data_IF_198101898987
#
_entry.id   IF_198101898987
#
_cell.length_a   1.000
_cell.length_b   1.000
_cell.length_c   1.000
_cell.angle_alpha   90.00
_cell.angle_beta   90.00
_cell.angle_gamma   90.00
#
_symmetry.space_group_name_H-M   'P 1'
#
loop_
_entity.id
_entity.type
_entity.pdbx_description
1 polymer ?
#
# COMPACT_ATOMS: atom_id res chain seq x y z
N UNK A 1 -13.86 18.67 57.04
CA UNK A 1 -13.97 19.30 55.96
C UNK A 1 -12.54 19.96 54.79
N UNK A 2 -11.26 19.27 55.38
CA UNK A 2 -10.27 19.49 54.82
C UNK A 2 -9.94 17.93 53.96
N UNK A 3 -10.34 17.21 54.54
CA UNK A 3 -10.38 16.09 53.30
C UNK A 3 -10.77 15.84 52.12
N UNK A 4 -11.70 16.61 51.39
CA UNK A 4 -12.37 16.84 50.71
C UNK A 4 -11.63 17.63 49.41
N UNK A 5 -11.17 18.66 49.68
CA UNK A 5 -10.55 19.58 49.40
C UNK A 5 -8.67 19.20 48.53
N UNK A 6 -8.28 18.15 49.31
CA UNK A 6 -7.49 17.80 49.06
C UNK A 6 -7.26 16.49 48.14
N UNK A 7 -8.22 15.61 48.19
CA UNK A 7 -8.96 14.93 47.05
C UNK A 7 -9.22 15.44 45.90
N UNK A 8 -9.76 16.80 45.82
CA UNK A 8 -10.19 17.23 45.02
C UNK A 8 -8.75 17.65 43.58
N UNK A 9 -8.36 18.51 44.81
CA UNK A 9 -6.78 19.18 44.12
C UNK A 9 -5.48 17.97 43.87
N UNK A 10 -6.11 16.95 44.20
CA UNK A 10 -5.47 15.93 43.69
C UNK A 10 -5.55 15.02 42.45
N UNK A 11 -6.79 14.97 42.43
CA UNK A 11 -7.50 14.63 41.47
C UNK A 11 -7.18 15.30 40.07
N UNK A 12 -7.42 16.65 40.33
CA UNK A 12 -7.23 17.94 39.25
C UNK A 12 -5.85 17.76 38.81
N UNK A 13 -4.56 17.51 39.98
CA UNK A 13 -3.22 17.32 39.52
C UNK A 13 -2.96 16.47 38.30
N UNK A 14 -3.84 14.90 38.68
CA UNK A 14 -3.43 13.94 37.89
C UNK A 14 -3.76 13.90 36.48
N UNK A 15 -5.09 15.01 36.55
CA UNK A 15 -5.85 15.14 35.19
C UNK A 15 -4.81 16.07 34.10
N UNK A 16 -4.19 16.85 35.20
CA UNK A 16 -3.56 17.93 34.44
C UNK A 16 -1.90 17.24 34.22
N UNK A 17 -1.58 16.13 35.09
CA UNK A 17 -0.15 15.72 34.19
C UNK A 17 -0.28 15.18 32.87
N UNK A 18 -1.79 14.16 32.55
CA UNK A 18 -1.58 13.83 31.14
C UNK A 18 -1.53 14.81 30.03
N UNK A 19 -2.81 15.80 30.26
CA UNK A 19 -3.07 16.91 29.61
C UNK A 19 -1.17 17.54 28.72
N UNK A 20 -0.62 17.79 29.95
CA UNK A 20 1.22 18.93 29.90
C UNK A 20 1.67 18.02 28.88
N UNK A 21 1.22 16.72 28.58
CA UNK A 21 2.55 15.89 27.46
C UNK A 21 2.17 16.00 26.82
N UNK A 22 0.28 16.15 26.46
CA UNK A 22 -0.11 16.23 25.14
C UNK A 22 -0.25 17.84 24.68
N UNK A 23 -0.49 18.57 25.49
CA UNK A 23 -0.37 19.88 25.29
C UNK A 23 1.35 20.49 24.99
N UNK A 24 2.30 19.88 25.59
CA UNK A 24 3.44 20.24 25.02
C UNK A 24 4.20 19.81 23.53
N UNK A 25 3.46 18.61 23.63
CA UNK A 25 3.43 18.16 21.99
C UNK A 25 2.66 18.68 21.18
N UNK A 26 1.58 18.88 21.09
CA UNK A 26 0.56 19.67 20.48
C UNK A 26 1.26 21.03 19.98
N UNK A 27 1.01 21.94 21.15
CA UNK A 27 2.36 22.88 21.20
C UNK A 27 3.12 23.45 20.32
N UNK A 28 4.60 22.18 20.06
CA UNK A 28 5.57 22.16 19.98
C UNK A 28 4.78 21.73 18.49
N UNK A 29 4.61 21.19 17.70
CA UNK A 29 4.11 20.95 16.48
C UNK A 29 3.30 21.52 15.60
N UNK A 30 2.07 22.72 16.42
CA UNK A 30 1.49 23.60 16.19
C UNK A 30 2.34 24.56 15.67
N UNK A 31 3.52 25.17 16.44
CA UNK A 31 4.41 25.82 15.92
C UNK A 31 5.26 25.06 15.07
N UNK A 32 5.58 24.44 14.22
CA UNK A 32 6.31 24.06 13.17
C UNK A 32 5.63 23.32 12.18
N UNK A 33 3.89 23.92 11.78
CA UNK A 33 3.29 22.83 11.12
C UNK A 33 2.68 21.83 11.10
N UNK A 34 2.72 20.83 10.46
CA UNK A 34 2.27 19.43 10.16
C UNK A 34 3.32 18.65 10.47
N UNK A 35 2.58 17.57 11.89
CA UNK A 35 4.14 16.47 12.78
C UNK A 35 4.40 15.76 11.39
N UNK A 36 5.91 15.97 11.59
CA UNK A 36 7.02 14.99 10.43
C UNK A 36 6.28 13.44 10.66
N UNK A 37 6.34 12.62 9.52
CA UNK A 37 5.86 11.32 9.56
C UNK A 37 7.41 10.70 9.78
N UNK A 38 7.23 9.82 10.90
CA UNK A 38 8.14 9.12 12.16
C UNK A 38 8.64 8.18 10.87
N UNK A 39 7.92 7.66 9.84
CA UNK A 39 8.50 6.44 9.02
C UNK A 39 10.08 6.52 8.57
N UNK A 40 10.68 5.61 8.87
CA UNK A 40 12.16 5.35 8.74
C UNK A 40 12.68 5.52 7.27
N UNK A 41 11.90 4.49 6.57
CA UNK A 41 11.89 3.93 5.40
C UNK A 41 11.85 5.37 4.17
N UNK A 42 11.02 6.15 4.25
CA UNK A 42 10.16 7.39 3.75
C UNK A 42 11.03 8.31 3.89
N UNK A 43 11.12 8.97 5.59
CA UNK A 43 12.23 10.03 5.74
C UNK A 43 13.85 9.53 5.02
N UNK A 44 14.53 8.28 4.71
CA UNK A 44 15.92 7.97 4.39
C UNK A 44 15.11 7.93 2.61
N UNK A 45 14.39 7.75 2.13
CA UNK A 45 14.24 8.07 0.57
C UNK A 45 13.76 8.91 0.01
N UNK A 46 13.18 10.32 1.26
CA UNK A 46 12.89 11.64 0.99
C UNK A 46 11.42 12.03 0.06
N UNK A 47 10.77 10.74 0.48
CA UNK A 47 9.34 10.72 0.25
C UNK A 47 8.04 11.25 0.71
N UNK A 48 7.37 11.65 0.43
CA UNK A 48 6.14 11.54 1.60
C UNK A 48 4.89 10.47 0.52
N UNK A 49 4.00 9.87 2.01
CA UNK A 49 3.41 8.65 2.14
C UNK A 49 2.46 8.56 1.29
N UNK A 50 2.01 9.50 0.42
CA UNK A 50 0.95 9.65 -0.38
C UNK A 50 1.88 9.06 -1.92
N UNK A 51 3.07 9.16 -2.13
CA UNK A 51 4.16 9.15 -3.03
C UNK A 51 4.13 7.42 -3.41
N UNK A 52 3.74 6.64 -1.95
CA UNK A 52 3.85 5.30 -2.59
C UNK A 52 2.87 4.90 -3.23
N UNK A 53 1.80 5.61 -3.67
CA UNK A 53 1.02 5.15 -4.71
C UNK A 53 2.11 4.68 -6.18
N UNK A 54 3.05 5.45 -6.54
CA UNK A 54 3.96 4.91 -7.80
C UNK A 54 4.03 3.46 -7.59
N UNK A 55 4.31 2.74 -6.27
CA UNK A 55 4.47 1.53 -6.14
C UNK A 55 3.64 0.47 -6.77
N UNK A 56 2.24 0.78 -7.24
CA UNK A 56 1.20 0.31 -7.28
C UNK A 56 1.63 0.15 -8.72
N UNK A 57 2.42 1.05 -9.87
CA UNK A 57 2.95 1.19 -10.83
C UNK A 57 3.84 -0.61 -11.26
N UNK A 58 4.19 -0.99 -10.65
CA UNK A 58 4.81 -2.10 -10.28
C UNK A 58 4.17 -3.38 -10.61
N UNK A 59 4.08 -4.01 -11.71
CA UNK A 59 2.96 -4.90 -12.40
C UNK A 59 3.32 -6.53 -10.88
N UNK A 60 4.38 -6.83 -10.18
CA UNK A 60 4.21 -7.99 -9.07
C UNK A 60 3.57 -7.13 -7.75
N UNK A 61 3.57 -5.92 -7.32
CA UNK A 61 3.28 -4.65 -6.72
C UNK A 61 1.48 -4.72 -6.39
N UNK A 62 1.05 -4.54 -7.97
CA UNK A 62 0.24 -4.19 -8.11
C UNK A 62 -1.33 -5.55 -7.86
N UNK A 63 -0.76 -6.38 -8.89
CA UNK A 63 -1.13 -7.87 -8.65
C UNK A 63 -1.00 -8.11 -7.26
N UNK A 64 -0.37 -8.15 -6.29
CA UNK A 64 -0.44 -8.64 -4.78
C UNK A 64 -1.52 -7.94 -4.26
N UNK A 65 -1.25 -6.50 -4.08
CA UNK A 65 -2.32 -5.31 -3.97
C UNK A 65 -4.04 -5.94 -4.14
N UNK A 66 -4.02 -6.14 -5.52
CA UNK A 66 -5.39 -6.35 -5.57
C UNK A 66 -5.67 -7.59 -4.91
N UNK A 67 -5.03 -9.07 -4.76
CA UNK A 67 -5.14 -10.17 -4.86
C UNK A 67 -6.02 -9.81 -3.15
N UNK A 68 -5.60 -9.20 -2.05
CA UNK A 68 -5.78 -9.24 -1.47
C UNK A 68 -7.02 -8.28 -1.41
N UNK A 69 -7.35 -6.80 -2.15
CA UNK A 69 -8.22 -6.35 -1.66
C UNK A 69 -9.33 -7.26 -2.57
N UNK A 70 -9.62 -7.91 -3.93
CA UNK A 70 -10.18 -8.99 -3.70
C UNK A 70 -10.93 -10.16 -2.94
N UNK A 71 -9.77 -10.49 -2.38
CA UNK A 71 -10.08 -11.25 -1.51
C UNK A 71 -11.31 -10.94 -0.14
N UNK A 72 -10.68 -9.69 -0.23
CA UNK A 72 -11.43 -8.91 0.91
C UNK A 72 -13.29 -8.59 0.41
N UNK A 73 -13.28 -8.26 -0.50
CA UNK A 73 -14.17 -7.99 -1.03
C UNK A 73 -15.09 -8.97 -1.78
N UNK A 74 -14.58 -10.24 -1.93
CA UNK A 74 -15.24 -11.72 -1.98
C UNK A 74 -15.91 -11.95 -0.69
N UNK A 75 -15.57 -11.34 0.24
CA UNK A 75 -16.09 -11.74 2.06
C UNK A 75 -17.81 -11.40 2.26
N UNK A 76 -18.66 -12.44 2.68
CA UNK A 76 -19.89 -11.74 3.03
C UNK A 76 -19.73 -11.36 4.26
N UNK A 77 -20.99 -10.33 4.46
CA UNK A 77 -21.21 -9.68 5.41
C UNK A 77 -22.80 -9.72 5.74
N UNK A 78 -23.13 -9.50 7.30
CA UNK A 78 -24.24 -9.28 7.50
C UNK A 78 -24.44 -8.53 8.62
N UNK A 79 -25.70 -7.88 8.84
CA UNK A 79 -26.23 -7.19 9.85
C UNK A 79 -26.71 -8.18 10.98
N UNK A 80 -26.82 -7.72 12.18
CA UNK A 80 -27.21 -8.19 13.28
C UNK A 80 -27.96 -7.10 14.19
N UNK A 81 -29.34 -7.43 14.82
CA UNK A 81 -30.13 -8.36 14.77
C UNK A 81 -30.62 -8.55 13.25
N UNK A 82 -30.55 -9.41 12.56
CA UNK A 82 -30.92 -9.56 11.24
C UNK A 82 -32.76 -9.44 10.36
N UNK A 83 -33.20 -9.28 11.52
CA UNK A 83 -35.13 -9.41 11.47
C UNK A 83 -35.88 -8.45 11.47
N UNK A 84 -34.80 -7.08 11.78
CA UNK A 84 -35.26 -5.87 11.82
C UNK A 84 -36.03 -5.37 10.47
N UNK A 85 -36.49 -4.62 9.99
CA UNK A 85 -36.64 -3.47 8.96
C UNK A 85 -35.39 -3.02 8.45
N UNK A 86 -35.39 -2.19 10.01
CA UNK A 86 -33.73 -1.18 9.60
C UNK A 86 -32.48 -2.19 9.35
N UNK A 87 -32.22 -3.55 9.99
CA UNK A 87 -31.21 -4.43 9.05
C UNK A 87 -31.70 -4.92 8.19
N UNK A 88 -32.77 -4.29 7.13
CA UNK A 88 -32.70 -4.72 5.48
C UNK A 88 -32.29 -3.29 4.91
N UNK A 89 -32.76 -2.73 5.48
CA UNK A 89 -32.39 -1.10 4.88
C UNK A 89 -30.63 -1.13 5.02
N UNK A 90 -30.10 -1.13 6.48
CA UNK A 90 -28.87 -0.99 6.24
C UNK A 90 -27.82 -2.20 5.59
N UNK A 91 -28.11 -3.52 5.35
CA UNK A 91 -27.72 -4.39 4.70
C UNK A 91 -28.04 -3.94 3.29
N UNK A 92 -29.21 -3.23 2.48
CA UNK A 92 -29.35 -2.43 1.56
C UNK A 92 -28.10 -1.33 1.26
N UNK A 93 -28.21 -0.10 2.25
CA UNK A 93 -27.06 0.27 2.09
C UNK A 93 -25.40 0.03 1.91
N UNK A 94 -25.25 -0.59 2.91
CA UNK A 94 -24.08 -1.51 2.53
C UNK A 94 -23.31 -2.03 1.28
N UNK A 95 -24.52 -3.25 1.19
CA UNK A 95 -24.49 -3.82 -0.29
C UNK A 95 -24.26 -2.93 -1.51
N UNK A 96 -24.57 -1.47 -1.49
CA UNK A 96 -24.84 -0.46 -2.49
C UNK A 96 -23.09 0.19 -2.48
N UNK A 97 -22.62 0.42 -1.14
CA UNK A 97 -21.52 0.90 -0.96
C UNK A 97 -20.35 0.15 -0.33
N UNK A 98 -20.78 -1.34 -0.48
CA UNK A 98 -19.73 -2.36 0.33
C UNK A 98 -18.07 -1.83 -0.65
N UNK A 99 -18.04 -2.24 -1.73
CA UNK A 99 -16.63 -1.91 -2.24
C UNK A 99 -15.93 -0.66 -1.87
N UNK A 100 -16.80 0.23 -2.42
CA UNK A 100 -15.97 1.72 -1.96
C UNK A 100 -15.54 1.69 -0.54
N UNK A 101 -16.33 1.38 0.61
CA UNK A 101 -16.39 1.13 2.08
C UNK A 101 -14.53 0.32 2.26
N UNK A 102 -15.03 -0.90 1.85
CA UNK A 102 -14.42 -1.39 2.44
C UNK A 102 -12.87 -1.61 1.57
N UNK A 103 -13.01 -1.38 0.18
CA UNK A 103 -11.42 -1.33 -0.50
C UNK A 103 -10.86 0.03 -0.18
N UNK A 104 -11.29 1.40 0.20
CA UNK A 104 -10.85 2.52 0.75
C UNK A 104 -10.44 1.99 2.32
N UNK A 105 -10.96 1.26 2.91
CA UNK A 105 -10.21 0.89 4.55
C UNK A 105 -9.23 0.20 4.75
N UNK A 106 -9.29 -0.78 3.47
CA UNK A 106 -7.98 -1.46 3.27
C UNK A 106 -6.84 -1.24 2.45
N UNK A 107 -6.99 0.38 2.52
CA UNK A 107 -5.90 1.24 1.93
C UNK A 107 -4.85 1.40 2.74
N UNK A 108 -5.60 1.84 4.24
CA UNK A 108 -4.75 1.82 5.12
C UNK A 108 -3.84 0.79 5.90
N UNK A 109 -4.25 -0.48 4.95
CA UNK A 109 -2.98 -1.57 4.97
C UNK A 109 -1.74 -1.40 4.22
N UNK A 110 -2.04 -0.39 2.94
CA UNK A 110 -1.20 0.00 2.34
C UNK A 110 -0.51 1.13 2.35
N UNK A 111 -1.28 2.02 2.98
CA UNK A 111 -0.55 3.30 3.05
C UNK A 111 -0.30 4.01 4.76
N UNK A 112 -0.89 2.73 5.88
CA UNK A 112 -0.72 3.11 7.16
C UNK A 112 -1.88 4.05 7.36
N UNK A 113 -2.41 4.67 7.10
CA UNK A 113 -4.13 5.14 7.20
C UNK A 113 -4.97 5.73 6.14
N UNK A 114 -6.40 5.75 5.94
CA UNK A 114 -7.00 6.44 4.97
C UNK A 114 -8.37 6.96 5.58
N UNK A 115 -8.81 7.90 4.94
CA UNK A 115 -9.82 8.55 5.36
C UNK A 115 -10.74 8.47 4.13
N UNK A 116 -12.00 8.12 5.07
CA UNK A 116 -13.37 8.43 4.02
C UNK A 116 -14.52 9.40 4.42
N UNK A 117 -15.11 9.79 3.37
CA UNK A 117 -16.03 11.33 3.96
C UNK A 117 -17.44 10.44 2.89
N UNK A 118 -18.38 10.78 3.90
CA UNK A 118 -19.78 10.15 3.65
C UNK A 118 -20.58 11.69 3.39
N UNK A 119 -21.85 11.38 2.52
CA UNK A 119 -22.16 12.13 2.35
C UNK A 119 -23.91 11.63 2.49
N UNK A 120 -24.75 12.04 3.37
CA UNK A 120 -25.93 11.38 3.29
C UNK A 120 -27.14 12.55 2.43
N UNK A 121 -28.36 11.55 2.36
CA UNK A 121 -29.42 12.16 1.67
C UNK A 121 -30.84 11.58 2.41
N UNK A 122 -31.76 12.16 1.81
CA UNK A 122 -33.25 11.67 2.84
C UNK A 122 -33.69 10.38 1.42
N UNK A 123 -33.57 9.26 1.45
CA UNK A 123 -34.09 8.44 0.56
C UNK A 123 -35.69 8.30 0.08
N UNK A 124 -35.97 7.05 -0.59
CA UNK A 124 -37.36 7.33 -0.90
C UNK A 124 -38.23 6.68 0.05
N UNK A 125 -37.80 5.94 1.30
CA UNK A 125 -38.67 5.47 2.48
C UNK A 125 -38.46 6.38 3.49
N UNK A 126 -37.89 7.75 3.42
CA UNK A 126 -37.84 9.01 4.60
C UNK A 126 -37.03 8.86 5.43
N UNK A 127 -36.00 7.78 4.78
CA UNK A 127 -34.96 7.46 6.07
C UNK A 127 -33.47 7.88 5.85
N UNK A 128 -32.69 8.36 6.38
CA UNK A 128 -31.38 9.08 5.95
C UNK A 128 -30.33 7.77 5.50
N UNK A 129 -30.10 8.25 4.04
CA UNK A 129 -28.93 7.05 3.54
C UNK A 129 -27.44 7.53 2.76
N UNK A 130 -26.85 6.80 2.40
CA UNK A 130 -25.61 7.79 1.70
C UNK A 130 -25.61 8.10 0.20
N UNK A 131 -25.77 8.97 0.52
CA UNK A 131 -25.47 9.58 -0.93
C UNK A 131 -24.53 9.50 -1.85
N UNK A 132 -23.33 9.76 -1.19
CA UNK A 132 -21.96 9.10 -1.39
C UNK A 132 -21.07 8.60 -0.32
N UNK A 133 -20.10 7.62 -0.58
CA UNK A 133 -19.28 7.61 0.50
C UNK A 133 -17.54 7.00 -0.48
N UNK A 134 -16.31 7.63 0.19
CA UNK A 134 -15.44 7.86 -0.59
C UNK A 134 -14.22 8.12 -0.05
N UNK A 135 -13.03 7.31 -0.60
CA UNK A 135 -11.73 8.08 0.02
C UNK A 135 -11.53 9.19 -0.26
N UNK A 136 -10.79 10.23 0.69
CA UNK A 136 -9.79 11.55 0.24
C UNK A 136 -8.47 11.73 0.52
N UNK A 137 -7.73 12.56 -0.28
CA UNK A 137 -6.55 12.45 -0.57
C UNK A 137 -5.78 12.95 0.86
N UNK A 138 -5.30 11.75 1.18
CA UNK A 138 -4.45 11.48 2.48
C UNK A 138 -3.75 12.31 2.76
N UNK A 139 -3.55 13.43 1.82
CA UNK A 139 -2.39 14.53 2.43
C UNK A 139 -3.25 15.80 2.78
N UNK A 140 -4.31 15.64 2.67
CA UNK A 140 -5.32 16.93 3.34
C UNK A 140 -5.73 16.47 4.55
N UNK A 141 -5.55 15.23 5.30
CA UNK A 141 -5.66 15.12 7.10
C UNK A 141 -4.57 14.91 7.53
N UNK A 142 -4.64 14.99 8.48
CA UNK A 142 -3.43 14.72 9.92
C UNK A 142 -3.90 14.00 11.01
N UNK A 143 -4.06 12.60 11.38
CA UNK A 143 -4.01 12.15 12.34
C UNK A 143 -3.56 12.20 13.79
N UNK A 144 -3.79 12.66 14.17
CA UNK A 144 -3.07 13.26 16.08
C UNK A 144 -2.99 11.58 16.58
N UNK A 145 -2.12 11.58 17.59
CA UNK A 145 -2.14 11.02 18.66
C UNK A 145 -3.00 10.82 19.63
N UNK A 146 -3.76 11.40 20.02
CA UNK A 146 -4.85 11.90 20.58
C UNK A 146 -6.10 11.12 20.34
N UNK A 147 -6.17 11.07 19.01
CA UNK A 147 -6.87 10.07 18.00
C UNK A 147 -7.63 11.17 17.47
N UNK A 148 -7.84 12.52 17.01
CA UNK A 148 -7.95 13.38 16.74
C UNK A 148 -7.59 13.49 15.27
N UNK A 149 -8.62 13.87 13.84
CA UNK A 149 -8.63 13.83 12.75
C UNK A 149 -8.55 15.28 12.54
N UNK A 150 -7.29 15.96 11.82
CA UNK A 150 -7.25 17.60 11.55
C UNK A 150 -7.48 17.45 9.89
N UNK A 151 -8.07 18.36 9.18
CA UNK A 151 -8.48 18.56 8.13
C UNK A 151 -7.28 20.01 7.84
N UNK A 152 -6.21 19.88 6.77
CA UNK A 152 -5.46 20.82 6.20
C UNK A 152 -5.79 21.09 5.06
N UNK A 153 -5.82 21.60 4.47
CA UNK A 153 -5.92 22.23 2.82
C UNK A 153 -4.50 22.69 2.31
N UNK A 154 -4.15 22.05 1.51
CA UNK A 154 -2.81 22.43 0.96
C UNK A 154 -2.80 24.44 0.78
N UNK A 155 -2.01 24.66 0.97
CA UNK A 155 -1.97 26.37 0.84
C UNK A 155 -2.25 27.55 1.97
N UNK A 156 -2.42 26.98 3.52
CA UNK A 156 -2.27 27.52 4.66
C UNK A 156 -3.56 27.71 5.09
N UNK A 157 -4.50 27.14 5.00
CA UNK A 157 -6.08 27.27 5.72
C UNK A 157 -5.94 27.05 7.35
N UNK A 158 -7.03 27.41 7.63
CA UNK A 158 -6.85 26.84 9.33
C UNK A 158 -7.16 25.53 9.44
N UNK A 159 -5.94 24.73 10.61
CA UNK A 159 -6.50 23.84 10.97
C UNK A 159 -8.10 23.36 11.74
N UNK A 160 -8.60 22.23 10.74
CA UNK A 160 -10.33 21.87 11.33
C UNK A 160 -9.92 20.64 11.81
N UNK A 161 -10.51 20.13 13.53
CA UNK A 161 -10.76 19.19 13.67
C UNK A 161 -12.06 19.01 12.83
N UNK A 162 -12.16 17.07 12.22
CA UNK A 162 -13.63 17.07 11.77
C UNK A 162 -14.31 16.10 12.71
N UNK A 163 -15.60 16.17 12.29
CA UNK A 163 -16.08 14.88 12.39
C UNK A 163 -16.00 13.36 11.81
N UNK A 164 -15.55 12.98 13.06
CA UNK A 164 -15.50 11.29 12.66
C UNK A 164 -16.04 10.47 13.39
N UNK A 165 -17.34 10.79 13.70
CA UNK A 165 -18.36 9.95 13.86
C UNK A 165 -19.74 9.91 12.98
N UNK A 166 -19.92 10.80 12.95
CA UNK A 166 -21.11 11.06 11.60
C UNK A 166 -20.21 11.17 9.82
N UNK A 167 -18.98 11.80 9.72
CA UNK A 167 -18.80 12.51 8.44
C UNK A 167 -17.51 11.98 7.71
N UNK A 168 -16.81 12.00 9.06
CA UNK A 168 -15.22 11.61 8.60
C UNK A 168 -14.83 9.92 8.83
N UNK A 169 -14.64 8.79 8.30
CA UNK A 169 -14.31 7.81 8.93
C UNK A 169 -12.84 7.35 8.49
N UNK A 170 -11.52 7.11 9.80
CA UNK A 170 -10.21 7.12 10.28
C UNK A 170 -9.93 5.45 10.01
N UNK A 171 -9.36 4.93 8.85
CA UNK A 171 -8.59 3.67 9.27
C UNK A 171 -7.11 3.87 9.42
N UNK A 172 -6.94 3.06 10.43
CA UNK A 172 -5.41 2.97 11.00
C UNK A 172 -4.56 1.77 10.92
N UNK A 173 -3.92 1.74 10.31
CA UNK A 173 -3.14 0.29 10.69
C UNK A 173 -1.51 0.52 11.81
N UNK A 174 -1.52 -0.18 12.45
CA UNK A 174 -0.82 -0.40 13.63
C UNK A 174 -0.12 1.38 14.25
N UNK A 175 -1.17 1.81 14.37
CA UNK A 175 -0.89 3.25 14.63
C UNK A 175 -0.69 3.32 16.26
N UNK A 176 0.64 3.95 16.60
CA UNK A 176 0.94 3.95 17.60
C UNK A 176 1.30 5.88 18.55
N UNK A 177 1.24 6.02 19.68
CA UNK A 177 1.40 7.26 20.47
C UNK A 177 2.41 7.95 19.53
N UNK A 178 3.37 7.67 18.75
CA UNK A 178 4.36 8.39 18.20
C UNK A 178 4.51 8.22 16.62
N UNK A 179 3.92 6.85 16.40
CA UNK A 179 3.75 6.95 14.63
C UNK A 179 1.87 6.93 14.73
N UNK A 180 1.17 8.44 14.41
CA UNK A 180 -0.37 8.16 14.37
C UNK A 180 -0.41 8.32 13.37
N UNK A 181 -0.05 8.30 11.76
CA UNK A 181 -0.16 7.91 10.64
C UNK A 181 -0.19 6.09 10.60
N UNK A 182 0.46 5.74 11.48
CA UNK A 182 0.51 3.93 11.18
C UNK A 182 1.34 3.72 10.60
N UNK A 183 1.33 2.31 10.38
CA UNK A 183 2.45 1.59 9.27
C UNK A 183 2.14 1.16 7.91
N UNK A 184 2.88 2.05 7.55
CA UNK A 184 2.43 1.44 5.75
C UNK A 184 2.92 0.10 4.95
N UNK A 185 2.69 -0.32 4.60
CA UNK A 185 2.65 -1.65 4.21
C UNK A 185 3.43 -1.90 2.64
N UNK A 186 3.00 -0.47 1.88
CA UNK A 186 3.97 -0.24 0.75
C UNK A 186 5.22 0.49 1.38
N UNK A 187 5.48 0.87 2.01
CA UNK A 187 6.82 1.94 2.78
C UNK A 187 8.02 0.79 3.09
N UNK A 188 7.98 -1.08 3.57
CA UNK A 188 8.51 -1.72 3.52
C UNK A 188 8.72 -2.83 2.30
N UNK A 189 7.91 -2.15 0.93
CA UNK A 189 8.37 -2.40 -0.55
C UNK A 189 9.19 -1.30 -0.99
N UNK A 190 9.47 -0.34 -0.66
CA UNK A 190 10.13 0.87 -1.55
C UNK A 190 11.48 -0.01 -1.87
N UNK A 191 12.14 -0.23 -1.73
CA UNK A 191 13.80 -0.62 -1.41
C UNK A 191 13.74 -2.08 -2.62
N UNK A 192 12.65 -2.84 -2.60
CA UNK A 192 12.56 -3.85 -3.63
C UNK A 192 12.02 -3.19 -4.78
N UNK A 193 11.14 -2.75 -5.04
CA UNK A 193 10.90 -1.46 -5.68
C UNK A 193 11.90 -0.90 -6.76
N UNK A 194 12.53 0.17 -5.61
CA UNK A 194 13.64 0.93 -6.07
C UNK A 194 15.13 -0.07 -6.59
N UNK A 195 15.34 -1.38 -6.11
CA UNK A 195 16.37 -2.13 -6.77
C UNK A 195 15.68 -2.86 -8.21
N UNK A 196 14.47 -3.00 -8.39
CA UNK A 196 13.82 -4.01 -9.33
C UNK A 196 13.90 -2.66 -10.51
N UNK A 197 13.61 -1.72 -10.25
CA UNK A 197 13.58 -0.73 -11.14
C UNK A 197 15.05 -0.06 -11.68
N UNK A 198 15.74 -0.19 -11.09
CA UNK A 198 16.89 0.01 -11.72
C UNK A 198 18.09 -1.30 -12.09
N UNK A 199 17.28 -2.18 -11.24
CA UNK A 199 18.06 -3.72 -11.96
C UNK A 199 17.70 -3.44 -13.68
N UNK A 200 16.22 -3.44 -14.17
CA UNK A 200 15.82 -3.66 -15.29
C UNK A 200 16.93 -2.47 -16.20
N UNK A 201 17.15 -1.44 -15.70
CA UNK A 201 17.51 -0.11 -16.42
C UNK A 201 19.12 -0.72 -16.15
N UNK A 202 19.86 -1.62 -15.66
CA UNK A 202 20.95 -2.38 -15.35
C UNK A 202 20.71 -3.36 -16.93
N UNK A 203 20.36 -3.75 -16.40
CA UNK A 203 20.37 -5.12 -17.82
C UNK A 203 20.17 -4.96 -18.62
N UNK A 204 19.35 -3.64 -18.96
CA UNK A 204 18.68 -3.00 -20.80
C UNK A 204 20.27 -2.56 -21.14
N UNK A 205 21.13 -2.06 -20.12
CA UNK A 205 22.35 -1.12 -20.68
C UNK A 205 23.55 -2.10 -21.06
N UNK A 206 22.76 -3.28 -20.42
CA UNK A 206 23.95 -4.62 -20.76
C UNK A 206 23.79 -5.44 -21.67
N UNK A 207 22.68 -5.77 -22.59
CA UNK A 207 21.76 -6.21 -23.14
C UNK A 207 22.33 -5.43 -24.23
N UNK A 208 22.18 -4.13 -23.71
CA UNK A 208 22.89 -3.36 -25.60
C UNK A 208 24.35 -3.19 -25.60
N UNK A 209 25.13 -3.03 -24.31
CA UNK A 209 26.58 -3.46 -24.64
C UNK A 209 26.99 -4.73 -24.81
N UNK A 210 26.04 -5.93 -24.82
CA UNK A 210 26.66 -7.26 -24.96
C UNK A 210 25.92 -7.85 -25.84
N UNK A 211 24.70 -7.57 -25.97
CA UNK A 211 23.76 -7.51 -27.05
C UNK A 211 24.17 -7.93 -28.56
N UNK A 212 25.23 -7.13 -29.27
CA UNK A 212 26.18 -7.29 -29.80
C UNK A 212 27.81 -7.47 -29.80
N UNK A 213 27.64 -8.57 -30.69
CA UNK A 213 29.13 -8.83 -30.68
C UNK A 213 30.82 -7.58 -30.84
N UNK A 214 31.05 -7.75 -30.32
CA UNK A 214 32.58 -6.28 -30.50
C UNK A 214 32.86 -6.46 -31.40
N UNK A 215 33.44 -6.48 -32.49
CA UNK A 215 34.12 -6.90 -33.52
C UNK A 215 35.80 -6.01 -33.55
N UNK A 216 36.91 -7.09 -32.93
CA UNK A 216 38.26 -6.35 -33.08
C UNK A 216 38.73 -6.77 -34.48
N UNK A 217 39.41 -5.99 -34.77
CA UNK A 217 40.23 -6.12 -36.43
C UNK A 217 41.16 -5.43 -35.73
N UNK A 218 42.33 -5.86 -36.43
CA UNK A 218 43.87 -5.58 -36.44
C UNK A 218 44.31 -5.74 -37.73
N UNK A 219 45.07 -4.41 -38.27
CA UNK A 219 45.58 -4.11 -39.60
C UNK A 219 46.65 -3.24 -39.36
N UNK A 220 47.44 -2.90 -40.44
CA UNK A 220 48.58 -2.32 -40.36
C UNK A 220 48.23 -0.64 -39.91
N UNK A 221 49.20 0.09 -39.22
CA UNK A 221 48.66 1.54 -39.03
C UNK A 221 48.34 2.15 -40.13
N UNK A 222 49.18 2.03 -41.15
CA UNK A 222 48.38 2.99 -42.60
C UNK A 222 46.86 2.51 -42.69
N UNK A 223 46.10 1.37 -42.28
CA UNK A 223 44.82 1.07 -42.76
C UNK A 223 44.10 1.03 -41.98
N UNK A 224 44.09 1.57 -40.38
CA UNK A 224 43.26 1.75 -39.10
C UNK A 224 41.98 2.39 -39.98
N UNK A 225 41.74 3.63 -40.49
CA UNK A 225 40.64 3.44 -41.04
C UNK A 225 39.96 3.39 -41.68
N UNK A 226 40.42 2.77 -42.93
CA UNK A 226 39.37 1.55 -43.75
C UNK A 226 38.90 0.41 -43.06
N UNK A 227 39.99 -0.23 -42.36
CA UNK A 227 39.37 -1.07 -40.96
C UNK A 227 37.95 -0.98 -40.59
N UNK A 228 38.77 0.09 -40.18
CA UNK A 228 37.22 0.65 -38.82
C UNK A 228 36.27 0.97 -39.88
N UNK A 229 35.86 1.55 -40.95
CA UNK A 229 34.95 1.63 -41.88
C UNK A 229 34.07 0.13 -42.24
N UNK A 230 35.07 -0.62 -42.53
CA UNK A 230 34.76 -2.30 -42.99
C UNK A 230 33.98 -2.53 -41.75
N UNK A 231 34.51 -2.50 -40.57
CA UNK A 231 33.47 -3.20 -39.04
C UNK A 231 32.62 -2.81 -38.70
N UNK A 232 32.67 -1.33 -39.01
CA UNK A 232 30.90 -0.69 -39.02
C UNK A 232 30.08 -1.40 -40.06
N UNK A 233 30.69 -1.50 -41.58
CA UNK A 233 29.36 -1.70 -42.15
C UNK A 233 29.47 -3.03 -42.22
N UNK A 234 30.54 -4.28 -41.49
CA UNK A 234 29.87 -5.44 -41.27
C UNK A 234 28.95 -5.74 -40.06
N UNK A 235 29.07 -4.69 -38.96
CA UNK A 235 27.94 -4.38 -37.89
C UNK A 235 26.57 -4.15 -38.55
N UNK A 236 26.50 -3.39 -39.96
CA UNK A 236 25.45 -3.58 -40.41
C UNK A 236 25.10 -4.43 -41.30
N UNK A 237 25.48 -5.42 -41.39
CA UNK A 237 25.46 -6.18 -43.22
C UNK A 237 25.64 -7.74 -42.47
N UNK A 238 26.25 -7.82 -41.44
CA UNK A 238 26.04 -9.53 -41.42
C UNK A 238 27.45 -10.14 -42.18
N UNK A 239 28.17 -9.50 -43.14
CA UNK A 239 29.28 -9.91 -44.29
C UNK A 239 30.51 -9.22 -43.85
N UNK A 240 31.57 -9.45 -43.75
CA UNK A 240 32.61 -8.80 -43.58
C UNK A 240 33.85 -9.61 -44.85
N UNK A 241 34.45 -8.74 -45.73
CA UNK A 241 35.33 -9.01 -46.80
C UNK A 241 36.76 -8.68 -46.45
N UNK A 242 37.65 -9.04 -45.92
CA UNK A 242 39.14 -8.30 -45.39
C UNK A 242 39.88 -9.23 -46.14
N UNK A 243 41.15 -8.76 -45.64
CA UNK A 243 42.45 -8.85 -46.35
C UNK A 243 43.31 -10.23 -46.10
N UNK A 244 44.15 -10.72 -46.79
CA UNK A 244 44.86 -11.80 -46.08
C UNK A 244 45.40 -11.57 -44.98
N UNK A 245 46.00 -10.28 -44.97
CA UNK A 245 46.89 -10.20 -43.89
C UNK A 245 46.62 -9.70 -42.46
N UNK A 246 44.67 -9.19 -42.91
CA UNK A 246 43.90 -8.64 -41.44
C UNK A 246 43.23 -10.14 -40.92
N UNK A 247 43.49 -9.52 -39.23
CA UNK A 247 42.48 -10.61 -38.61
C UNK A 247 41.33 -9.69 -37.85
N UNK A 248 40.40 -10.40 -38.21
CA UNK A 248 38.78 -10.11 -37.36
C UNK A 248 38.79 -11.45 -36.23
N UNK A 249 38.25 -10.31 -34.80
CA UNK A 249 38.21 -11.07 -33.79
C UNK A 249 36.48 -11.09 -33.76
N UNK A 250 35.89 -11.90 -33.18
CA UNK A 250 34.33 -11.56 -32.37
C UNK A 250 35.05 -11.47 -30.99
N UNK A 251 35.16 -10.57 -30.20
CA UNK A 251 35.17 -10.77 -28.81
C UNK A 251 33.59 -10.75 -28.10
N UNK A 252 33.22 -12.59 -28.31
CA UNK A 252 32.63 -13.13 -27.59
C UNK A 252 32.34 -12.92 -26.23
N UNK A 253 32.08 -12.64 -25.39
CA UNK A 253 32.29 -12.40 -23.95
C UNK A 253 31.81 -13.98 -23.23
N UNK A 254 32.56 -14.69 -22.99
CA UNK A 254 32.40 -16.07 -22.52
C UNK A 254 31.14 -15.68 -21.19
N UNK A 255 31.10 -14.68 -20.55
CA UNK A 255 30.46 -14.64 -19.10
C UNK A 255 28.95 -13.98 -19.47
N UNK A 256 28.69 -13.65 -21.02
CA UNK A 256 27.27 -13.27 -21.19
C UNK A 256 26.18 -13.93 -20.58
N UNK A 257 26.16 -15.48 -20.97
CA UNK A 257 25.02 -16.03 -20.42
C UNK A 257 24.60 -16.03 -18.83
N UNK A 258 25.82 -16.34 -18.36
CA UNK A 258 26.47 -16.22 -16.88
C UNK A 258 25.63 -14.90 -16.13
N UNK A 259 26.04 -13.76 -16.31
CA UNK A 259 25.78 -12.33 -16.33
C UNK A 259 24.03 -12.52 -16.59
N UNK A 260 23.57 -12.93 -17.72
CA UNK A 260 22.33 -12.88 -17.90
C UNK A 260 20.92 -13.65 -17.36
N UNK A 261 21.84 -14.81 -16.20
CA UNK A 261 21.35 -15.46 -15.66
C UNK A 261 21.56 -15.01 -14.20
N UNK A 262 22.03 -14.23 -13.80
CA UNK A 262 22.41 -13.59 -12.78
C UNK A 262 21.42 -12.33 -12.77
N UNK A 263 20.84 -11.78 -13.46
CA UNK A 263 20.08 -10.88 -13.87
C UNK A 263 18.41 -11.29 -13.40
N UNK A 264 18.09 -12.26 -14.45
CA UNK A 264 17.12 -12.97 -14.15
C UNK A 264 16.95 -13.35 -13.14
N UNK A 265 17.58 -14.12 -12.13
CA UNK A 265 17.63 -14.87 -10.93
C UNK A 265 17.24 -13.74 -9.65
N UNK A 266 18.12 -12.18 -9.81
CA UNK A 266 17.69 -11.13 -9.31
C UNK A 266 16.13 -10.70 -8.98
N UNK A 267 16.25 -10.24 -10.29
CA UNK A 267 14.33 -10.19 -10.40
C UNK A 267 13.52 -11.23 -10.02
N UNK A 268 13.73 -12.55 -10.55
CA UNK A 268 13.24 -13.33 -9.88
C UNK A 268 12.85 -13.38 -8.10
N UNK A 269 13.96 -13.25 -7.76
CA UNK A 269 14.24 -13.25 -6.12
C UNK A 269 13.42 -11.66 -5.62
N UNK A 270 13.73 -10.51 -6.21
CA UNK A 270 12.61 -9.19 -5.94
C UNK A 270 11.36 -9.69 -6.26
N UNK A 271 11.25 -10.70 -6.93
CA UNK A 271 9.67 -10.54 -7.37
C UNK A 271 8.87 -11.95 -6.07
N UNK A 272 10.13 -12.72 -5.46
CA UNK A 272 9.25 -13.53 -4.65
C UNK A 272 9.47 -12.99 -3.73
N UNK A 273 10.25 -11.68 -3.30
CA UNK A 273 10.10 -11.01 -2.17
C UNK A 273 9.05 -10.24 -1.86
N UNK A 274 8.80 -9.70 -2.75
CA UNK A 274 7.46 -8.53 -2.76
C UNK A 274 6.45 -9.55 -2.69
N UNK A 275 5.85 -10.65 -2.90
CA UNK A 275 4.69 -11.16 -3.10
C UNK A 275 4.75 -11.75 -1.12
N UNK A 276 6.36 -12.05 -0.87
CA UNK A 276 6.02 -12.80 0.75
C UNK A 276 5.60 -11.66 1.49
N UNK A 277 6.20 -10.76 1.42
CA UNK A 277 5.60 -9.46 2.30
C UNK A 277 4.35 -9.02 2.13
N UNK A 278 3.24 -8.96 0.66
CA UNK A 278 2.63 -8.58 0.53
C UNK A 278 0.90 -9.94 1.26
N UNK A 279 1.88 -10.98 0.18
CA UNK A 279 0.61 -11.87 0.01
C UNK A 279 1.40 -13.12 1.46
N UNK A 280 2.26 -12.98 2.18
CA UNK A 280 2.92 -13.76 3.08
C UNK A 280 3.07 -15.15 2.71
N UNK A 281 3.63 -15.32 0.97
CA UNK A 281 3.90 -16.56 0.06
C UNK A 281 4.50 -16.40 -1.08
N UNK A 282 4.56 -17.09 -1.89
CA UNK A 282 5.48 -16.92 -3.20
C UNK A 282 4.58 -17.80 -4.25
N UNK A 283 3.47 -18.70 -4.06
CA UNK A 283 3.12 -19.55 -4.80
C UNK A 283 2.05 -18.98 -5.87
N UNK A 284 1.89 -17.66 -6.11
CA UNK A 284 0.31 -17.31 -6.68
C UNK A 284 1.30 -17.21 -7.94
N UNK A 285 2.51 -16.81 -7.94
CA UNK A 285 3.24 -16.56 -9.40
C UNK A 285 4.04 -17.14 -9.98
N UNK A 286 4.22 -18.86 -9.74
CA UNK A 286 5.30 -19.69 -10.24
C UNK A 286 5.62 -20.44 -9.60
N UNK A 287 5.32 -21.80 -9.76
CA UNK A 287 5.63 -22.73 -9.53
C UNK A 287 6.57 -23.63 -10.16
N UNK A 288 8.10 -23.87 -10.08
CA UNK A 288 8.89 -24.60 -10.77
C UNK A 288 8.62 -25.92 -11.16
N UNK A 289 7.52 -26.13 -11.27
CA UNK A 289 7.03 -27.57 -11.46
C UNK A 289 6.57 -29.03 -9.89
N UNK A 290 7.08 -28.47 -9.14
CA UNK A 290 6.87 -29.07 -8.12
C UNK A 290 6.35 -28.44 -6.66
N UNK A 291 4.85 -28.37 -7.13
CA UNK A 291 3.85 -28.36 -6.02
C UNK A 291 3.22 -29.66 -5.38
N UNK A 292 3.67 -29.60 -4.15
CA UNK A 292 2.86 -31.07 -3.31
C UNK A 292 1.73 -30.19 -2.85
N UNK A 293 0.75 -31.07 -3.21
CA UNK A 293 -0.72 -30.51 -2.68
C UNK A 293 -0.55 -30.08 -0.87
N UNK A 294 -0.02 -30.87 -0.52
CA UNK A 294 0.57 -30.28 0.96
C UNK A 294 1.56 -29.13 1.30
N UNK A 295 2.17 -28.35 0.22
CA UNK A 295 2.30 -27.30 -0.04
C UNK A 295 1.29 -25.76 -0.32
N UNK A 296 0.53 -26.42 -1.49
CA UNK A 296 -0.96 -25.41 -1.33
C UNK A 296 -1.93 -25.45 -0.12
N UNK A 297 -1.87 -26.37 0.34
CA UNK A 297 -2.43 -26.33 1.40
C UNK A 297 -2.36 -25.42 2.48
N UNK A 298 -0.82 -25.80 2.74
CA UNK A 298 0.05 -24.30 3.82
C UNK A 298 -0.57 -22.82 3.56
N UNK A 299 -0.22 -22.66 1.84
CA UNK A 299 -0.08 -21.57 1.11
C UNK A 299 -1.89 -21.21 1.44
N UNK A 300 -2.58 -21.84 1.66
CA UNK A 300 -4.13 -21.24 1.40
C UNK A 300 -4.43 -21.26 3.07
N UNK A 301 -3.86 -21.77 3.81
CA UNK A 301 -3.93 -21.28 5.10
C UNK A 301 -3.22 -19.68 5.71
N UNK A 302 -2.53 -19.69 5.08
CA UNK A 302 -1.20 -18.42 5.19
C UNK A 302 -2.14 -17.12 4.20
N UNK A 303 -2.88 -17.48 3.12
CA UNK A 303 -4.10 -16.56 2.54
C UNK A 303 -5.30 -16.71 3.75
N UNK A 304 -5.62 -17.50 3.98
CA UNK A 304 -6.57 -17.09 4.77
C UNK A 304 -6.77 -16.06 6.29
N UNK A 305 -4.90 -16.79 6.89
CA UNK A 305 -5.10 -15.59 8.29
C UNK A 305 -4.41 -14.24 7.57
N UNK A 306 -3.97 -13.86 6.24
CA UNK A 306 -3.78 -12.60 5.86
C UNK A 306 -5.26 -11.83 5.68
N UNK A 307 -6.36 -12.84 5.12
CA UNK A 307 -7.58 -12.58 4.99
C UNK A 307 -8.55 -11.67 6.21
N UNK A 308 -8.13 -12.70 7.73
CA UNK A 308 -8.82 -12.69 8.65
C UNK A 308 -8.31 -11.24 9.03
N UNK A 309 -6.72 -10.78 9.07
CA UNK A 309 -6.41 -9.90 9.58
C UNK A 309 -6.98 -8.22 8.72
N UNK A 310 -7.11 -8.41 7.40
CA UNK A 310 -7.73 -7.67 6.66
C UNK A 310 -9.17 -7.20 7.66
N UNK A 311 -9.71 -8.17 7.42
CA UNK A 311 -11.15 -8.20 7.72
C UNK A 311 -11.23 -7.66 9.12
N UNK A 312 -9.94 -8.10 10.72
CA UNK A 312 -10.00 -7.14 11.10
C UNK A 312 -10.09 -5.63 11.11
N UNK A 313 -9.18 -5.24 9.92
CA UNK A 313 -8.83 -4.12 10.14
C UNK A 313 -9.84 -2.81 9.20
N UNK A 314 -11.04 -3.63 8.53
CA UNK A 314 -11.97 -3.02 7.85
C UNK A 314 -12.70 -2.81 8.48
N UNK A 315 -13.74 -4.11 9.06
CA UNK A 315 -14.72 -4.08 10.57
C UNK A 315 -15.18 -3.07 11.25
N UNK A 316 -13.91 -2.57 11.98
CA UNK A 316 -14.69 -1.21 12.75
C UNK A 316 -15.16 0.16 11.78
N UNK A 317 -14.73 0.51 10.55
CA UNK A 317 -15.05 1.35 9.73
C UNK A 317 -16.20 1.01 9.21
N UNK A 318 -16.48 -0.46 8.50
CA UNK A 318 -18.09 -0.69 7.98
C UNK A 318 -18.80 -0.50 9.64
N UNK A 319 -18.34 -0.71 10.56
CA UNK A 319 -19.23 -0.75 11.84
C UNK A 319 -19.86 0.74 11.89
N UNK A 320 -18.90 1.64 12.14
CA UNK A 320 -18.50 2.82 12.32
C UNK A 320 -19.79 3.37 11.31
N UNK A 321 -19.89 3.19 9.89
CA UNK A 321 -20.86 3.80 8.54
C UNK A 321 -22.19 3.20 9.27
N UNK A 322 -22.51 2.20 9.90
CA UNK A 322 -23.48 1.96 10.20
C UNK A 322 -24.10 2.07 11.63
N UNK A 323 -23.23 2.58 12.43
CA UNK A 323 -23.62 2.92 13.66
C UNK A 323 -23.63 4.72 13.40
N UNK A 324 -23.15 5.53 12.18
CA UNK A 324 -23.69 6.87 11.86
C UNK A 324 -24.89 6.40 11.07
N UNK A 325 -25.44 5.53 10.42
CA UNK A 325 -26.79 5.48 10.37
C UNK A 325 -27.67 5.43 11.13
N UNK A 326 -27.61 4.47 11.90
CA UNK A 326 -28.29 4.53 13.28
C UNK A 326 -28.45 5.23 13.74
N UNK A 327 -27.48 6.12 14.28
CA UNK A 327 -28.16 7.70 14.78
C UNK A 327 -28.74 8.23 14.58
N UNK A 328 -28.24 8.60 12.65
CA UNK A 328 -29.30 9.62 12.21
C UNK A 328 -30.59 9.38 11.58
N UNK A 329 -31.17 8.11 11.86
CA UNK A 329 -32.25 7.32 11.50
C UNK A 329 -32.81 7.19 13.04
N UNK A 330 -32.76 7.56 14.27
CA UNK A 330 -32.83 7.25 15.84
C UNK A 330 -33.12 5.48 15.97
N UNK A 331 -32.07 4.72 15.29
CA UNK A 331 -32.84 3.28 15.24
C UNK A 331 -31.56 2.92 16.45
N UNK A 332 -31.52 1.59 16.90
CA UNK A 332 -31.37 0.73 17.69
C UNK A 332 -29.86 0.27 17.03
N UNK A 333 -28.22 0.31 18.16
CA UNK A 333 -27.37 0.04 17.10
C UNK A 333 -27.35 -1.52 16.50
N UNK A 334 -27.04 -1.67 15.38
CA UNK A 334 -26.96 -2.87 14.57
C UNK A 334 -25.21 -2.84 14.66
N UNK A 335 -24.96 -4.22 14.46
CA UNK A 335 -23.57 -5.11 14.24
C UNK A 335 -23.64 -5.60 13.07
N UNK A 336 -22.01 -4.94 12.52
CA UNK A 336 -21.64 -5.73 11.24
C UNK A 336 -20.72 -6.94 11.63
N UNK A 337 -21.08 -7.97 10.65
CA UNK A 337 -19.94 -9.47 10.76
C UNK A 337 -19.68 -9.75 9.41
N UNK A 338 -18.75 -9.27 9.45
CA UNK A 338 -17.57 -9.79 8.33
C UNK A 338 -17.04 -11.14 8.20
N UNK A 339 -17.07 -11.91 7.03
CA UNK A 339 -16.58 -12.85 7.62
C UNK A 339 -17.43 -14.20 7.99
N UNK A 340 -17.86 -14.05 8.89
CA UNK A 340 -19.03 -14.75 9.86
C UNK A 340 -19.54 -15.61 8.96
N UNK A 341 -19.83 -17.12 9.18
CA UNK A 341 -20.23 -18.06 8.21
C UNK A 341 -21.43 -17.90 8.71
N UNK A 342 -22.66 -17.84 8.22
CA UNK A 342 -24.14 -18.45 8.55
C UNK A 342 -24.21 -19.44 9.30
N UNK A 343 -24.61 -20.09 10.90
CA UNK A 343 -24.70 -20.81 11.02
C UNK A 343 -25.89 -21.53 10.16
N UNK A 344 -25.45 -22.83 9.82
CA UNK A 344 -26.66 -23.55 9.03
C UNK A 344 -27.86 -23.71 9.85
N UNK A 345 -29.23 -23.20 9.78
CA UNK A 345 -30.22 -23.17 10.26
C UNK A 345 -30.77 -24.63 10.23
#
# INVERSE_FOLDING_TARGET
>A
MAKSKKDKASKKALSKGGLYTQEAISNFFTHFGRRPDNDEVLRKAGITRHRLSVLLDDDEIAQAVETRIDALLATPFRIEPSDTPEAVYLKAELDEWYFEIASAALNALFFGYSVQEAVYEVKQEGYLGLQWIGEKPMQWFEPKNDGRLIYRQDGGGTDREVDQFLKFFLTRRKATFEQPYGKALLATLYWLFFFKQNGFKFWAKFLERFGTPILLGKCKDTETDDMSQALLNAHAQSVLSIDIDDDVQVLSTQGSGSANGAFETFNKTLAQQIQKVVLGQTLTSGTDGKGSYALGQVHENVRGDKLKSDIRLVTPTLQAVVDALCVLNDWKPHKVLLGEKTKPL
#
